data_IF_959467856391
#
_entry.id   IF_959467856391
#
_cell.length_a   1.000
_cell.length_b   1.000
_cell.length_c   1.000
_cell.angle_alpha   90.00
_cell.angle_beta   90.00
_cell.angle_gamma   90.00
#
_symmetry.space_group_name_H-M   'P 1'
#
loop_
_entity.id
_entity.type
_entity.pdbx_description
1 polymer ?
#
# COMPACT_ATOMS: atom_id res chain seq x y z
N UNK A 1 16.53 -2.06 6.64
CA UNK A 1 17.72 -2.08 7.78
C UNK A 1 16.59 -2.92 8.91
N UNK A 2 17.12 -3.69 9.54
CA UNK A 2 16.77 -4.57 10.82
C UNK A 2 16.65 -3.57 12.05
N UNK A 3 17.19 -2.58 11.74
CA UNK A 3 16.96 -1.68 13.25
C UNK A 3 15.79 -0.78 13.29
N UNK A 4 15.29 -0.67 12.25
CA UNK A 4 13.71 -0.04 11.77
C UNK A 4 12.65 -0.84 13.11
N UNK A 5 12.03 0.24 13.69
CA UNK A 5 10.91 -0.73 13.98
C UNK A 5 9.85 -0.51 12.72
N UNK A 6 9.26 -1.79 12.29
CA UNK A 6 8.20 -1.80 11.25
C UNK A 6 7.10 -1.32 10.83
N UNK A 7 6.71 0.14 11.74
CA UNK A 7 5.95 0.68 11.57
C UNK A 7 6.20 1.71 10.43
N UNK A 8 7.54 2.42 11.05
CA UNK A 8 8.25 3.01 10.24
C UNK A 8 9.28 2.86 8.53
N UNK A 9 8.83 1.26 8.47
CA UNK A 9 9.20 0.54 7.29
C UNK A 9 8.14 0.43 6.58
N UNK A 10 7.02 -0.08 6.84
CA UNK A 10 5.66 0.39 6.03
C UNK A 10 5.63 2.04 5.59
N UNK A 11 5.91 2.99 6.90
CA UNK A 11 5.22 4.37 6.39
C UNK A 11 6.47 4.92 4.62
N UNK A 12 7.86 4.37 5.07
CA UNK A 12 8.76 4.44 4.02
C UNK A 12 8.73 4.11 2.75
N UNK A 13 7.65 3.29 2.88
CA UNK A 13 7.55 2.00 1.67
C UNK A 13 6.94 2.62 1.14
N UNK A 14 5.46 3.14 1.30
CA UNK A 14 4.21 4.26 0.73
C UNK A 14 4.88 5.22 0.47
N UNK A 15 5.84 6.24 1.33
CA UNK A 15 6.16 7.48 0.74
C UNK A 15 7.07 7.29 -0.82
N UNK A 16 7.94 6.00 -0.88
CA UNK A 16 8.63 5.95 -1.49
C UNK A 16 7.69 5.78 -2.89
N UNK A 17 6.72 4.57 -2.98
CA UNK A 17 6.01 4.20 -3.89
C UNK A 17 4.91 5.48 -4.51
N UNK A 18 4.55 6.19 -3.66
CA UNK A 18 3.88 7.31 -3.72
C UNK A 18 4.23 8.41 -4.20
N UNK A 19 5.59 8.25 -4.35
CA UNK A 19 6.52 9.69 -4.63
C UNK A 19 6.13 9.00 -6.27
N UNK A 20 7.12 7.59 -6.52
CA UNK A 20 7.12 7.69 -7.79
C UNK A 20 6.14 7.82 -8.65
N UNK A 21 5.08 7.01 -8.03
CA UNK A 21 3.40 6.70 -8.79
C UNK A 21 3.07 8.59 -9.09
N UNK A 22 3.39 9.25 -8.58
CA UNK A 22 2.42 10.77 -8.29
C UNK A 22 3.92 11.40 -9.75
N UNK A 23 5.00 11.88 -9.32
CA UNK A 23 5.72 11.97 -10.30
C UNK A 23 5.81 11.27 -11.29
N UNK A 24 5.76 10.29 -11.59
CA UNK A 24 6.03 9.41 -12.86
C UNK A 24 5.19 8.47 -13.56
N UNK A 25 4.19 8.74 -13.06
CA UNK A 25 2.92 7.29 -13.78
C UNK A 25 2.28 8.96 -13.95
N UNK A 26 1.85 8.57 -15.05
CA UNK A 26 0.29 9.15 -15.66
C UNK A 26 -0.76 8.98 -14.94
N UNK A 27 -1.49 9.62 -15.03
CA UNK A 27 -2.94 9.34 -14.02
C UNK A 27 -4.08 8.97 -14.97
N UNK A 28 -4.04 9.16 -16.61
CA UNK A 28 -4.90 8.54 -17.33
C UNK A 28 -4.12 7.25 -17.24
N UNK A 29 -2.83 6.83 -17.50
CA UNK A 29 -2.23 5.12 -17.40
C UNK A 29 -2.87 4.62 -16.45
N UNK A 30 -2.73 5.13 -15.32
CA UNK A 30 -3.01 4.77 -14.18
C UNK A 30 -4.48 3.92 -13.81
N UNK A 31 -5.13 4.84 -14.01
CA UNK A 31 -7.25 5.20 -14.67
C UNK A 31 -7.67 4.19 -15.76
N UNK A 32 -6.21 4.04 -16.35
CA UNK A 32 -6.76 2.92 -17.41
C UNK A 32 -6.67 1.63 -17.65
N UNK A 33 -5.33 1.76 -16.52
CA UNK A 33 -4.44 -0.11 -15.81
C UNK A 33 -5.93 -0.34 -14.74
N UNK A 34 -6.45 0.21 -14.27
CA UNK A 34 -7.98 0.08 -12.61
C UNK A 34 -8.54 -0.17 -14.04
N UNK A 35 -9.10 0.35 -14.80
CA UNK A 35 -10.42 -0.06 -15.95
C UNK A 35 -10.16 -1.33 -15.95
N UNK A 36 -9.07 -1.90 -16.61
CA UNK A 36 -8.91 -2.86 -17.55
C UNK A 36 -9.20 -4.11 -16.51
N UNK A 37 -8.23 -3.87 -15.04
CA UNK A 37 -8.27 -5.23 -14.54
C UNK A 37 -9.36 -5.31 -13.74
N UNK A 38 -10.44 -4.42 -13.07
CA UNK A 38 -11.51 -4.41 -13.14
C UNK A 38 -12.55 -4.99 -14.12
N UNK A 39 -12.41 -5.09 -15.64
CA UNK A 39 -13.10 -5.51 -15.98
C UNK A 39 -12.82 -7.17 -16.99
N UNK A 40 -11.72 -6.92 -16.72
CA UNK A 40 -10.83 -8.66 -17.71
C UNK A 40 -11.04 -9.68 -16.23
N UNK A 41 -11.56 -10.47 -16.57
CA UNK A 41 -11.97 -11.64 -16.40
C UNK A 41 -10.99 -12.91 -16.49
N UNK A 42 -10.21 -13.12 -15.73
CA UNK A 42 -8.94 -14.77 -15.63
C UNK A 42 -8.14 -13.84 -14.90
N UNK A 43 -6.61 -14.40 -15.95
CA UNK A 43 -5.65 -13.12 -15.03
C UNK A 43 -5.60 -12.04 -15.19
N UNK A 44 -5.46 -11.50 -13.79
CA UNK A 44 -5.22 -9.89 -13.95
C UNK A 44 -3.86 -9.15 -13.54
N UNK A 45 -3.20 -8.70 -14.53
CA UNK A 45 -1.85 -8.33 -14.13
C UNK A 45 -1.64 -7.39 -13.38
N UNK A 46 -2.34 -6.68 -13.03
CA UNK A 46 -2.13 -5.69 -11.48
C UNK A 46 -1.74 -6.68 -10.52
N UNK A 47 -2.08 -7.52 -10.15
CA UNK A 47 -2.40 -8.77 -9.00
C UNK A 47 -1.12 -9.20 -8.92
N UNK A 48 -0.55 -9.67 -10.30
CA UNK A 48 0.74 -10.33 -10.60
C UNK A 48 1.85 -9.29 -10.61
N UNK A 49 1.93 -7.97 -11.02
CA UNK A 49 2.66 -7.15 -11.07
C UNK A 49 3.18 -6.52 -10.14
N UNK A 50 2.14 -7.01 -8.45
CA UNK A 50 2.40 -6.82 -7.20
C UNK A 50 2.77 -7.60 -6.13
N UNK A 51 2.97 -8.85 -7.48
CA UNK A 51 3.31 -9.74 -5.97
C UNK A 51 4.93 -9.73 -5.12
N UNK A 52 5.59 -9.46 -6.04
CA UNK A 52 6.96 -8.89 -5.32
C UNK A 52 6.95 -7.95 -4.01
N UNK A 53 5.89 -6.85 -4.55
CA UNK A 53 5.81 -6.61 -3.84
C UNK A 53 4.89 -6.57 -2.50
N UNK A 54 3.79 -7.38 -2.28
CA UNK A 54 3.06 -7.99 -1.43
C UNK A 54 3.57 -9.04 -0.48
N UNK A 55 5.03 -9.55 -1.16
CA UNK A 55 5.77 -10.55 -0.47
C UNK A 55 6.64 -9.81 0.68
N UNK A 56 7.16 -8.38 0.01
CA UNK A 56 7.52 -7.72 1.04
C UNK A 56 7.23 -7.39 1.83
N UNK A 57 5.84 -6.60 1.97
CA UNK A 57 4.91 -5.83 2.92
C UNK A 57 4.61 -7.36 3.56
N UNK A 58 4.23 -8.66 3.58
CA UNK A 58 4.16 -10.04 4.27
C UNK A 58 5.73 -10.06 5.34
N UNK A 59 6.65 -10.26 4.79
CA UNK A 59 7.36 -9.99 5.42
C UNK A 59 7.72 -8.96 6.66
N UNK A 60 7.44 -7.55 6.39
CA UNK A 60 7.66 -6.55 7.26
C UNK A 60 6.98 -7.02 8.31
N UNK A 61 5.22 -7.33 8.18
CA UNK A 61 4.63 -7.60 9.18
C UNK A 61 4.56 -9.14 9.89
N UNK A 62 5.57 -9.46 9.40
CA UNK A 62 6.20 -11.13 10.07
C UNK A 62 6.75 -10.61 10.93
N UNK A 63 7.82 -9.64 10.55
CA UNK A 63 8.90 -9.19 11.52
C UNK A 63 8.36 -8.04 12.70
N UNK A 64 7.26 -7.47 12.30
CA UNK A 64 6.31 -6.32 13.35
C UNK A 64 5.44 -7.45 14.17
N UNK A 65 5.25 -8.43 14.15
CA UNK A 65 4.73 -8.80 14.77
C UNK A 65 5.63 -10.05 15.55
N UNK A 66 6.63 -10.61 15.16
CA UNK A 66 7.70 -11.45 15.88
C UNK A 66 8.37 -10.57 16.63
N UNK A 67 8.55 -8.95 16.59
CA UNK A 67 9.03 -8.39 17.41
C UNK A 67 7.88 -7.30 18.35
N UNK A 68 6.52 -7.76 18.23
CA UNK A 68 5.77 -7.26 19.17
C UNK A 68 5.26 -5.80 18.87
N UNK A 69 6.09 -5.62 17.71
CA UNK A 69 5.15 -4.11 17.16
C UNK A 69 3.93 -4.16 16.59
N UNK A 70 3.28 -5.20 16.34
CA UNK A 70 1.87 -5.32 15.20
C UNK A 70 1.47 -6.04 16.39
N UNK A 71 -0.03 -5.94 16.68
CA UNK A 71 -1.05 -7.25 17.15
C UNK A 71 -1.03 -8.50 16.58
N UNK A 72 -1.02 -9.09 17.63
CA UNK A 72 -1.34 -10.91 16.86
C UNK A 72 -2.28 -11.19 17.08
N UNK A 73 -3.51 -10.50 17.52
CA UNK A 73 -5.06 -11.23 17.67
C UNK A 73 -5.61 -11.14 15.91
N UNK A 74 -4.44 -10.63 14.67
CA UNK A 74 -4.99 -10.25 13.35
C UNK A 74 -3.80 -11.53 12.83
N UNK A 75 -4.31 -12.31 11.73
CA UNK A 75 -3.38 -12.45 11.05
C UNK A 75 -2.44 -11.92 9.94
N UNK A 76 -1.37 -12.51 9.75
CA UNK A 76 -0.09 -12.01 9.17
C UNK A 76 -1.00 -11.24 7.21
N UNK A 77 -1.77 -12.35 7.11
CA UNK A 77 -2.58 -12.07 5.52
C UNK A 77 -3.37 -10.81 5.93
N UNK A 78 -4.45 -11.23 6.69
CA UNK A 78 -5.36 -9.71 7.28
C UNK A 78 -4.38 -8.40 7.30
N UNK A 79 -3.43 -8.18 7.78
CA UNK A 79 -2.92 -6.85 7.93
C UNK A 79 -2.15 -6.39 6.92
N UNK A 80 -1.60 -7.60 6.06
CA UNK A 80 -0.88 -7.31 4.89
C UNK A 80 -2.03 -6.65 3.78
N UNK A 81 -3.19 -7.76 3.83
CA UNK A 81 -4.38 -7.60 3.05
C UNK A 81 -4.70 -5.95 3.08
N UNK A 82 -5.13 -5.96 4.52
CA UNK A 82 -5.66 -4.59 4.21
C UNK A 82 -4.63 -2.95 3.76
N UNK A 83 -3.52 -3.60 4.56
CA UNK A 83 -2.46 -2.43 3.99
C UNK A 83 -2.69 -1.97 2.76
N UNK A 84 -2.26 -3.23 1.53
CA UNK A 84 -2.68 -3.15 -0.05
C UNK A 84 -3.41 -2.68 -0.21
N UNK A 85 -5.17 -2.78 0.51
CA UNK A 85 -5.78 -2.33 0.38
C UNK A 85 -6.15 -0.95 0.45
N UNK A 86 -5.60 -0.79 1.42
CA UNK A 86 -6.16 0.78 1.91
C UNK A 86 -4.77 1.80 0.42
N UNK A 87 -3.90 0.91 0.34
CA UNK A 87 -2.91 1.77 -1.14
C UNK A 87 -3.46 1.85 -1.95
N UNK A 88 -4.33 1.15 -2.53
CA UNK A 88 -5.26 0.63 -3.81
C UNK A 88 -6.25 1.85 -3.70
N UNK A 89 -6.58 2.01 -2.26
CA UNK A 89 -8.06 2.73 -2.24
C UNK A 89 -7.22 4.16 -2.41
N UNK A 90 -6.42 4.34 -1.80
CA UNK A 90 -5.99 5.73 -2.06
C UNK A 90 -5.78 6.19 -3.14
N UNK A 91 -4.95 5.70 -4.41
CA UNK A 91 -4.16 5.17 -5.60
C UNK A 91 -5.80 5.64 -6.29
N UNK A 92 -6.99 5.00 -5.96
CA UNK A 92 -8.15 4.89 -6.54
C UNK A 92 -8.82 6.05 -6.92
N UNK A 93 -9.06 6.55 -5.63
CA UNK A 93 -9.54 7.92 -5.29
C UNK A 93 -9.05 8.93 -5.86
N UNK A 94 -7.41 9.03 -5.67
CA UNK A 94 -6.82 10.00 -6.43
C UNK A 94 -7.22 10.54 -8.17
N UNK A 95 -7.34 8.66 -8.85
CA UNK A 95 -7.57 8.89 -10.34
C UNK A 95 -9.03 8.66 -10.63
N UNK A 96 -9.98 8.96 -9.31
CA UNK A 96 -11.42 9.11 -9.61
C UNK A 96 -11.22 10.99 -9.79
N UNK A 97 -10.10 11.31 -8.64
CA UNK A 97 -10.34 12.88 -8.46
C UNK A 97 -9.36 13.69 -9.42
N UNK A 98 -8.92 12.77 -10.62
CA UNK A 98 -8.32 13.49 -11.81
C UNK A 98 -6.93 14.04 -11.39
N UNK A 99 -6.59 13.31 -10.04
CA UNK A 99 -5.11 14.15 -9.62
C UNK A 99 -5.29 15.21 -9.61
N UNK A 100 -6.78 15.93 -8.48
CA UNK A 100 -6.52 17.56 -8.42
C UNK A 100 -5.83 17.58 -6.83
N UNK A 101 -5.28 16.55 -5.87
CA UNK A 101 -4.85 16.77 -4.88
C UNK A 101 -3.13 15.75 -4.73
N UNK A 102 -2.70 16.08 -3.85
CA UNK A 102 -0.88 15.77 -3.62
C UNK A 102 -1.48 14.18 -3.59
N UNK A 103 -0.75 13.28 -4.12
CA UNK A 103 -1.42 11.75 -3.64
C UNK A 103 -0.05 11.67 -2.22
N UNK A 104 1.27 12.02 -2.07
CA UNK A 104 2.14 11.58 -1.73
C UNK A 104 1.92 12.55 -0.60
N UNK A 105 0.83 13.87 0.05
CA UNK A 105 0.73 14.68 1.04
C UNK A 105 -0.07 14.00 1.65
N UNK A 106 -1.52 13.31 0.86
CA UNK A 106 -2.57 12.78 1.49
C UNK A 106 -2.39 11.48 2.30
N UNK A 107 -1.61 11.02 1.47
CA UNK A 107 -1.33 9.58 2.06
C UNK A 107 0.20 9.54 3.49
N UNK A 108 0.68 10.64 3.18
CA UNK A 108 1.59 10.72 4.23
C UNK A 108 0.64 11.11 5.79
N UNK A 109 -0.35 11.75 5.43
CA UNK A 109 -0.79 12.37 7.03
C UNK A 109 -2.03 10.90 7.31
N UNK A 110 -2.32 10.47 6.69
CA UNK A 110 -3.43 9.43 6.89
C UNK A 110 -2.71 7.90 6.67
N UNK A 111 -2.14 7.88 6.17
CA UNK A 111 -1.04 6.49 6.52
C UNK A 111 -0.93 5.90 8.01
N UNK A 112 -0.09 6.63 8.45
CA UNK A 112 0.61 6.50 10.06
C UNK A 112 -0.74 6.58 10.54
N UNK A 113 -2.07 6.94 10.49
CA UNK A 113 -3.25 7.01 11.39
C UNK A 113 -3.65 5.04 11.00
N UNK A 114 -4.09 5.15 9.73
CA UNK A 114 -4.50 3.52 9.35
C UNK A 114 -3.19 2.25 10.15
N UNK A 115 -2.21 3.19 9.87
CA UNK A 115 -1.19 1.93 10.00
C UNK A 115 -0.97 1.68 11.77
N UNK A 116 -1.21 2.85 12.92
CA UNK A 116 -1.27 2.72 14.21
C UNK A 116 -2.64 1.75 14.76
N UNK A 117 -3.61 1.08 13.58
CA UNK A 117 -4.57 0.33 14.38
C UNK A 117 -4.21 -0.99 14.51
N UNK A 118 -3.00 -1.19 13.80
CA UNK A 118 -2.50 -2.58 13.63
C UNK A 118 -1.01 -2.87 14.73
N UNK A 119 -0.90 -1.52 15.27
CA UNK A 119 -0.02 -1.71 16.57
C UNK A 119 -0.48 -2.09 17.69
N UNK A 120 0.18 -2.76 18.57
CA UNK A 120 0.02 -3.22 20.13
C UNK A 120 -0.26 -1.84 20.84
#
# INVERSE_FOLDING_TARGET
DDSMHSFDVLLFLNAKLFSVIEERIDIDLLTRLYSTQLVTKGERHLLDSSRTYYKLLRQITVDGQQKGYFRDDLSINDITKAYAMFERGLMYDWCICNGNYSLCQYSAAMMPLFLKSFCK
#
